data_IF_678759360401
#
_entry.id   IF_678759360401
#
_cell.length_a   1.000
_cell.length_b   1.000
_cell.length_c   1.000
_cell.angle_alpha   90.00
_cell.angle_beta   90.00
_cell.angle_gamma   90.00
#
_symmetry.space_group_name_H-M   'P 1'
#
loop_
_entity.id
_entity.type
_entity.pdbx_description
1 polymer ?
#
# COMPACT_ATOMS: atom_id res chain seq x y z
N UNK A 1 -0.97 -35.93 22.69
CA UNK A 1 0.33 -36.04 21.55
C UNK A 1 -0.99 -36.00 20.09
N UNK A 2 -0.62 -34.79 19.73
CA UNK A 2 -1.40 -34.92 18.26
C UNK A 2 -0.71 -34.53 17.36
N UNK A 3 -0.27 -35.34 16.26
CA UNK A 3 0.22 -34.78 15.55
C UNK A 3 -0.54 -34.07 14.33
N UNK A 4 0.45 -32.80 14.69
CA UNK A 4 0.29 -31.49 13.69
C UNK A 4 0.47 -32.18 12.31
N UNK A 5 0.29 -32.32 11.15
CA UNK A 5 0.26 -32.36 10.16
C UNK A 5 1.33 -31.32 9.56
N UNK A 6 2.40 -31.86 9.59
CA UNK A 6 3.53 -31.50 9.00
C UNK A 6 3.29 -31.43 7.47
N UNK A 7 3.45 -29.98 6.71
CA UNK A 7 3.61 -29.48 5.46
C UNK A 7 4.51 -30.31 5.16
N UNK A 8 4.31 -30.99 4.36
CA UNK A 8 6.08 -31.29 3.22
C UNK A 8 6.45 -30.72 2.52
N UNK A 9 6.48 -29.34 2.80
CA UNK A 9 6.69 -28.21 2.04
C UNK A 9 7.95 -27.71 2.85
N UNK A 10 9.34 -28.17 2.00
CA UNK A 10 10.43 -27.29 2.31
C UNK A 10 10.74 -25.80 1.91
N UNK A 11 11.20 -25.05 2.49
CA UNK A 11 11.02 -23.64 2.41
C UNK A 11 12.53 -23.49 1.29
N UNK A 12 12.17 -23.03 -0.38
CA UNK A 12 12.97 -22.88 -1.29
C UNK A 12 12.99 -24.49 -1.91
N UNK A 13 12.26 -25.25 -1.84
CA UNK A 13 12.25 -26.74 -2.59
C UNK A 13 12.12 -26.20 -4.35
N UNK A 14 11.47 -25.20 -4.20
CA UNK A 14 11.18 -24.45 -5.96
C UNK A 14 11.91 -23.61 -6.32
N UNK A 15 13.36 -23.42 -5.88
CA UNK A 15 14.59 -23.09 -5.85
C UNK A 15 15.30 -23.39 -6.87
N UNK A 16 15.56 -22.35 -7.54
CA UNK A 16 17.16 -22.68 -8.61
C UNK A 16 17.82 -21.88 -8.82
N UNK A 17 19.24 -22.14 -8.94
CA UNK A 17 20.08 -21.91 -8.59
C UNK A 17 20.86 -20.86 -9.66
N UNK A 18 20.76 -19.57 -10.21
CA UNK A 18 21.44 -19.36 -11.66
C UNK A 18 22.23 -17.93 -11.67
N UNK A 19 23.44 -18.22 -11.80
CA UNK A 19 24.28 -16.56 -11.63
C UNK A 19 24.77 -16.40 -10.15
N UNK A 20 24.55 -17.55 -9.25
CA UNK A 20 24.86 -17.30 -7.82
C UNK A 20 23.45 -16.63 -7.13
N UNK A 21 22.28 -16.71 -8.19
CA UNK A 21 21.02 -16.19 -7.49
C UNK A 21 20.52 -17.23 -6.80
N UNK A 22 19.62 -17.06 -5.68
CA UNK A 22 18.38 -18.18 -5.57
C UNK A 22 17.52 -17.79 -5.78
N UNK A 23 16.90 -17.82 -6.59
CA UNK A 23 15.91 -17.65 -6.97
C UNK A 23 14.10 -18.81 -7.22
N UNK A 24 13.01 -17.90 -6.88
CA UNK A 24 12.52 -19.34 -6.74
C UNK A 24 11.76 -19.34 -8.55
N UNK A 25 11.74 -20.48 -9.05
CA UNK A 25 11.67 -20.47 -10.49
C UNK A 25 9.95 -20.27 -11.34
N UNK A 26 9.08 -20.42 -10.94
CA UNK A 26 7.95 -19.85 -11.49
C UNK A 26 8.02 -18.52 -11.20
N UNK A 27 8.10 -17.98 -10.27
CA UNK A 27 7.45 -16.69 -10.14
C UNK A 27 8.73 -15.62 -10.57
N UNK A 28 10.08 -16.36 -10.40
CA UNK A 28 10.71 -15.21 -11.12
C UNK A 28 10.32 -14.93 -12.48
N UNK A 29 10.59 -16.16 -13.21
CA UNK A 29 10.74 -16.33 -14.61
C UNK A 29 8.97 -15.38 -14.90
N UNK A 30 8.04 -15.87 -14.77
CA UNK A 30 6.60 -15.24 -15.02
C UNK A 30 6.40 -14.02 -14.72
N UNK A 31 7.17 -13.13 -14.02
CA UNK A 31 7.10 -11.88 -13.41
C UNK A 31 8.23 -11.81 -14.14
N UNK A 32 9.27 -11.59 -14.65
CA UNK A 32 10.78 -11.17 -15.34
C UNK A 32 9.48 -10.89 -16.37
N UNK A 33 9.22 -12.14 -17.32
CA UNK A 33 8.41 -12.11 -18.94
C UNK A 33 7.39 -11.10 -18.82
N UNK A 34 6.52 -11.27 -18.01
CA UNK A 34 5.33 -10.18 -17.97
C UNK A 34 6.04 -8.61 -18.00
N UNK A 35 6.75 -8.46 -16.86
CA UNK A 35 7.27 -7.21 -16.86
C UNK A 35 8.27 -6.82 -18.32
N UNK A 36 9.06 -7.69 -18.70
CA UNK A 36 9.61 -7.20 -20.15
C UNK A 36 8.82 -7.18 -20.93
N UNK A 37 7.97 -8.41 -21.14
CA UNK A 37 7.20 -7.79 -22.57
C UNK A 37 6.43 -6.58 -22.39
N UNK A 38 5.51 -6.13 -20.95
CA UNK A 38 5.02 -4.94 -20.90
C UNK A 38 5.92 -3.74 -21.33
N UNK A 39 6.69 -3.79 -20.77
CA UNK A 39 8.01 -2.50 -20.88
C UNK A 39 8.35 -2.45 -22.34
N UNK A 40 8.46 -2.88 -23.54
CA UNK A 40 8.24 -3.74 -24.88
C UNK A 40 7.06 -3.40 -25.48
N UNK A 41 6.21 -3.98 -25.10
CA UNK A 41 4.90 -3.68 -25.50
C UNK A 41 4.60 -1.71 -25.54
N UNK A 42 4.58 -1.20 -24.41
CA UNK A 42 4.42 0.71 -24.08
C UNK A 42 5.38 1.38 -24.76
N UNK A 43 6.57 0.79 -25.35
CA UNK A 43 7.78 1.59 -25.78
C UNK A 43 7.15 1.38 -27.31
N UNK A 44 7.02 0.12 -27.53
CA UNK A 44 7.01 -0.01 -29.40
C UNK A 44 5.36 0.71 -29.52
N UNK A 45 4.59 0.67 -29.02
CA UNK A 45 2.90 1.56 -28.81
C UNK A 45 2.50 2.41 -28.14
N UNK A 46 3.46 3.27 -28.06
CA UNK A 46 3.12 4.48 -26.86
C UNK A 46 1.97 5.11 -27.58
N UNK A 47 1.78 5.42 -28.17
CA UNK A 47 0.41 6.53 -28.85
C UNK A 47 -0.78 5.30 -28.43
N UNK A 48 -0.86 4.66 -28.63
CA UNK A 48 -1.44 3.31 -28.56
C UNK A 48 -2.45 2.74 -27.07
N UNK A 49 -1.11 2.96 -26.85
CA UNK A 49 -0.92 2.45 -25.18
C UNK A 49 -1.34 4.05 -23.78
N UNK A 50 -1.16 5.23 -24.80
CA UNK A 50 -1.32 6.51 -24.28
C UNK A 50 -2.61 6.66 -23.97
N UNK A 51 -3.55 6.12 -25.57
CA UNK A 51 -4.77 5.93 -25.41
C UNK A 51 -5.43 4.93 -24.52
N UNK A 52 -5.03 3.90 -24.43
CA UNK A 52 -5.41 2.52 -23.88
C UNK A 52 -5.64 2.90 -22.50
N UNK A 53 -4.58 3.36 -21.97
CA UNK A 53 -4.43 3.64 -20.35
C UNK A 53 -4.93 4.85 -20.38
N UNK A 54 -5.32 6.05 -21.16
CA UNK A 54 -5.94 7.40 -20.95
C UNK A 54 -7.18 6.80 -20.32
N UNK A 55 -8.00 5.63 -21.57
CA UNK A 55 -9.38 5.43 -21.19
C UNK A 55 -9.73 4.11 -20.36
N UNK A 56 -8.29 3.44 -19.87
CA UNK A 56 -8.45 2.61 -18.78
C UNK A 56 -8.94 3.07 -17.39
N UNK A 57 -7.73 3.99 -16.91
CA UNK A 57 -7.88 4.83 -15.70
C UNK A 57 -9.04 5.40 -15.36
N UNK A 58 -9.30 6.70 -16.16
CA UNK A 58 -11.18 6.43 -15.68
C UNK A 58 -12.29 5.70 -15.90
N UNK A 59 -12.61 4.71 -16.56
CA UNK A 59 -13.22 3.76 -16.26
C UNK A 59 -13.03 3.17 -15.63
N UNK A 60 -11.55 2.14 -14.48
CA UNK A 60 -11.48 1.90 -13.23
C UNK A 60 -12.29 2.95 -12.12
N UNK A 61 -11.39 3.96 -12.11
CA UNK A 61 -12.33 5.23 -11.11
C UNK A 61 -13.14 5.59 -10.94
N UNK A 62 -13.68 5.47 -12.21
CA UNK A 62 -15.58 5.29 -11.95
C UNK A 62 -16.53 4.51 -11.97
N UNK A 63 -15.72 3.13 -12.04
CA UNK A 63 -16.53 1.81 -12.10
C UNK A 63 -16.54 0.77 -10.93
N UNK A 64 -15.43 1.22 -10.09
CA UNK A 64 -14.50 0.34 -8.93
C UNK A 64 -14.03 1.59 -7.64
N UNK A 65 -14.64 2.65 -7.69
CA UNK A 65 -14.24 3.79 -6.64
C UNK A 65 -14.82 3.24 -5.38
N UNK A 66 -15.99 2.59 -5.42
CA UNK A 66 -16.57 2.08 -4.37
C UNK A 66 -15.80 0.72 -3.76
N UNK A 67 -14.94 0.17 -4.42
CA UNK A 67 -14.49 -1.28 -3.90
C UNK A 67 -13.25 -0.35 -3.25
N UNK A 68 -11.82 0.78 -3.80
CA UNK A 68 -11.01 1.12 -3.36
C UNK A 68 -11.57 1.59 -1.86
N UNK A 69 -13.08 2.41 -1.70
CA UNK A 69 -13.66 3.80 -0.37
C UNK A 69 -13.83 2.77 0.66
N UNK A 70 -14.27 1.27 -0.09
CA UNK A 70 -14.89 0.42 1.19
C UNK A 70 -13.59 -0.49 1.86
N UNK A 71 -12.91 -1.05 0.89
CA UNK A 71 -11.52 -1.61 1.42
C UNK A 71 -10.45 -0.92 2.11
N UNK A 72 -10.69 0.58 2.22
CA UNK A 72 -10.05 1.14 2.64
C UNK A 72 -10.47 2.15 4.02
N UNK A 73 -11.90 2.21 4.18
CA UNK A 73 -12.45 2.11 5.21
C UNK A 73 -12.53 1.02 6.02
N UNK A 74 -12.73 -0.42 5.90
CA UNK A 74 -13.05 -1.97 6.13
C UNK A 74 -11.17 -1.90 6.88
N UNK A 75 -10.43 -1.70 6.19
CA UNK A 75 -8.65 -1.84 6.57
C UNK A 75 -8.56 -0.95 8.07
N UNK A 76 -9.41 0.28 8.58
CA UNK A 76 -8.90 1.15 9.49
C UNK A 76 -10.47 0.71 10.40
N UNK A 77 -11.32 0.44 9.61
CA UNK A 77 -12.19 -0.35 11.08
C UNK A 77 -11.31 -1.64 11.41
N UNK A 78 -11.20 -2.30 10.68
CA UNK A 78 -10.27 -3.99 11.37
C UNK A 78 -9.21 -3.36 12.18
N UNK A 79 -7.96 -2.41 11.86
CA UNK A 79 -6.90 -2.19 12.45
C UNK A 79 -7.53 -1.74 13.93
N UNK A 80 -8.24 -0.81 14.00
CA UNK A 80 -9.49 -0.43 15.21
C UNK A 80 -9.56 -1.34 16.30
N UNK A 81 -10.30 -2.22 15.52
CA UNK A 81 -11.28 -3.22 16.09
C UNK A 81 -9.73 -4.29 16.85
N UNK A 82 -8.71 -4.73 16.36
CA UNK A 82 -7.94 -5.52 16.48
C UNK A 82 -7.38 -4.91 18.16
N UNK A 83 -6.83 -3.20 18.36
CA UNK A 83 -6.46 -2.26 18.92
C UNK A 83 -7.25 -2.50 19.86
N UNK A 84 -8.39 -2.37 19.85
CA UNK A 84 -9.62 -2.13 21.09
C UNK A 84 -10.08 -3.81 21.70
N UNK A 85 -9.98 -4.75 20.57
CA UNK A 85 -10.09 -6.07 21.24
C UNK A 85 -9.05 -6.92 21.94
N UNK A 86 -9.60 -8.24 22.71
CA UNK A 86 -8.53 -8.87 23.25
C UNK A 86 -7.59 -9.04 22.49
N UNK A 87 -7.59 -9.30 20.89
CA UNK A 87 -6.45 -9.68 19.95
C UNK A 87 -5.29 -8.69 20.16
N UNK A 88 -5.68 -7.52 20.17
CA UNK A 88 -4.45 -6.29 20.24
C UNK A 88 -3.40 -6.68 21.59
N UNK A 89 -3.56 -7.78 22.44
CA UNK A 89 -2.28 -8.13 23.58
C UNK A 89 -1.51 -9.40 23.27
N UNK A 90 -1.98 -9.98 21.63
CA UNK A 90 -1.07 -11.13 20.90
C UNK A 90 0.24 -10.41 20.92
N UNK A 91 1.68 -11.01 21.27
CA UNK A 91 2.63 -11.13 20.80
C UNK A 91 2.82 -11.59 19.93
N UNK A 92 3.47 -10.83 18.70
CA UNK A 92 3.96 -11.34 16.79
C UNK A 92 5.18 -12.65 17.62
N UNK A 93 5.21 -13.54 17.18
CA UNK A 93 6.28 -14.13 17.54
C UNK A 93 6.21 -14.85 19.20
N UNK A 94 4.96 -15.13 19.33
CA UNK A 94 4.60 -15.83 20.67
C UNK A 94 4.81 -15.07 21.95
N UNK A 95 4.06 -15.95 22.95
CA UNK A 95 4.02 -15.75 24.12
C UNK A 95 5.33 -14.63 25.05
N UNK A 96 6.49 -15.48 24.96
CA UNK A 96 7.94 -15.38 25.42
C UNK A 96 8.54 -14.00 24.72
N UNK A 97 7.94 -13.57 23.24
CA UNK A 97 8.72 -13.01 22.69
C UNK A 97 9.16 -11.78 23.03
N UNK A 98 10.46 -11.39 22.54
CA UNK A 98 11.10 -9.96 23.13
C UNK A 98 11.15 -8.77 21.85
N UNK A 99 11.08 -7.43 21.73
CA UNK A 99 11.15 -6.41 20.68
C UNK A 99 12.87 -6.99 20.51
N UNK A 100 13.41 -6.92 19.17
CA UNK A 100 14.77 -6.98 18.71
C UNK A 100 15.44 -5.21 18.57
N UNK A 101 14.18 -4.29 18.84
CA UNK A 101 14.68 -3.35 18.51
C UNK A 101 14.19 -2.44 19.07
N UNK A 102 14.89 -1.65 20.24
CA UNK A 102 13.98 -0.41 20.99
C UNK A 102 13.01 0.07 20.22
N UNK A 103 12.10 0.50 21.10
CA UNK A 103 10.98 1.59 20.77
C UNK A 103 10.78 2.78 19.81
N UNK A 104 12.61 3.51 19.90
CA UNK A 104 12.58 4.61 19.38
C UNK A 104 13.76 4.11 17.88
N UNK A 105 14.16 3.41 17.98
CA UNK A 105 14.54 2.43 16.41
C UNK A 105 13.65 1.41 15.92
N UNK A 106 12.60 1.04 16.40
CA UNK A 106 11.98 0.69 15.55
C UNK A 106 10.62 1.89 15.34
N UNK A 107 10.14 2.57 15.76
CA UNK A 107 9.68 3.88 15.28
C UNK A 107 10.31 4.81 14.23
N UNK A 108 11.79 4.64 14.16
CA UNK A 108 12.47 5.70 12.78
C UNK A 108 12.55 4.49 11.74
N UNK A 109 12.67 3.42 12.02
CA UNK A 109 12.70 2.26 10.79
C UNK A 109 11.13 2.71 10.16
N UNK A 110 9.60 2.51 10.81
CA UNK A 110 9.06 3.25 10.14
C UNK A 110 8.62 3.88 9.33
N UNK A 111 9.40 5.14 9.59
CA UNK A 111 9.58 6.40 8.87
C UNK A 111 10.23 6.25 7.81
N UNK A 112 11.30 5.88 8.11
CA UNK A 112 12.47 5.33 7.25
C UNK A 112 11.69 4.71 5.61
N UNK A 113 11.38 3.50 5.99
CA UNK A 113 10.50 2.78 5.23
C UNK A 113 9.12 3.47 4.21
N UNK A 114 8.53 3.92 5.25
CA UNK A 114 6.76 4.61 4.52
C UNK A 114 7.30 5.89 3.99
N UNK A 115 8.13 6.63 4.23
CA UNK A 115 7.77 8.35 4.08
C UNK A 115 8.55 8.60 2.94
N UNK A 116 9.32 7.75 1.27
CA UNK A 116 9.77 8.38 1.00
C UNK A 116 9.39 9.44 -0.03
N UNK A 117 9.44 9.19 -1.90
CA UNK A 117 9.63 10.52 -2.73
C UNK A 117 7.89 10.98 -2.73
N UNK A 118 7.08 10.22 -1.96
CA UNK A 118 5.81 10.88 -2.17
C UNK A 118 5.27 11.92 -1.21
N UNK A 119 6.07 12.08 0.23
CA UNK A 119 5.98 13.00 0.93
C UNK A 119 6.78 14.17 0.01
N UNK A 120 7.85 14.45 -0.84
CA UNK A 120 8.82 14.82 -1.36
C UNK A 120 7.86 15.83 -2.56
N UNK A 121 7.06 14.80 -3.10
CA UNK A 121 6.46 15.29 -4.43
C UNK A 121 4.91 15.78 -3.84
N UNK A 122 4.35 15.20 -3.24
CA UNK A 122 2.89 15.63 -2.84
C UNK A 122 2.60 16.57 -1.65
N UNK A 123 3.74 16.49 -0.99
CA UNK A 123 4.00 16.86 0.90
C UNK A 123 3.75 18.72 0.41
N UNK A 124 3.45 19.31 -0.76
CA UNK A 124 2.92 21.17 -1.00
C UNK A 124 2.13 20.69 -1.95
N UNK A 125 2.10 20.06 -3.27
CA UNK A 125 1.72 19.82 -4.35
C UNK A 125 0.21 19.21 -4.17
N UNK A 126 -0.29 18.40 -3.15
CA UNK A 126 -1.55 17.62 -2.61
C UNK A 126 -2.59 19.06 -2.17
N UNK A 127 -1.92 19.49 -0.65
CA UNK A 127 -2.77 20.69 -0.40
C UNK A 127 -3.11 21.94 -0.67
N UNK A 128 -2.05 21.80 -2.04
CA UNK A 128 -2.01 23.25 -2.75
C UNK A 128 -3.26 22.82 -4.02
N UNK A 129 -3.22 22.26 -4.59
CA UNK A 129 -4.36 21.49 -5.43
C UNK A 129 -5.50 21.54 -4.57
N UNK A 130 -5.85 21.02 -3.99
CA UNK A 130 -7.09 20.51 -3.08
C UNK A 130 -7.44 22.15 -1.87
N UNK A 131 -6.72 23.16 -2.20
CA UNK A 131 -7.31 24.31 -1.96
C UNK A 131 -7.20 24.70 -3.18
N UNK A 132 -7.12 24.37 -4.23
CA UNK A 132 -7.44 25.04 -5.75
C UNK A 132 -8.49 24.91 -6.46
N UNK A 133 -9.08 23.45 -5.82
CA UNK A 133 -9.83 22.36 -6.29
C UNK A 133 -10.71 21.79 -4.85
N UNK A 134 -11.31 22.71 -4.13
CA UNK A 134 -11.54 21.87 -2.65
C UNK A 134 -12.72 20.78 -3.32
N UNK A 135 -12.86 19.66 -2.34
CA UNK A 135 -13.50 18.21 -2.31
C UNK A 135 -15.05 18.84 -1.89
N UNK A 136 -16.10 17.99 -1.85
CA UNK A 136 -17.30 18.26 -1.35
C UNK A 136 -18.27 19.58 -1.90
N UNK A 137 -17.49 19.93 -3.02
CA UNK A 137 -18.84 21.10 -3.82
C UNK A 137 -17.97 22.33 -2.98
N UNK A 138 -17.37 22.89 -2.14
CA UNK A 138 -17.03 23.96 -1.76
C UNK A 138 -16.04 24.64 -2.90
N UNK A 139 -16.53 26.11 -2.51
CA UNK A 139 -15.62 27.16 -4.03
C UNK A 139 -14.96 27.93 -3.37
N UNK A 140 -14.00 27.91 -4.29
CA UNK A 140 -12.69 28.42 -3.87
C UNK A 140 -12.75 29.81 -3.42
N UNK A 141 -14.01 30.32 -3.36
CA UNK A 141 -14.11 32.03 -2.95
C UNK A 141 -14.12 32.23 -1.32
N UNK A 142 -14.57 31.08 -0.22
CA UNK A 142 -14.11 30.74 0.21
C UNK A 142 -12.96 30.25 1.02
N UNK A 143 -12.10 30.92 0.88
CA UNK A 143 -10.48 30.81 0.94
C UNK A 143 -10.21 29.86 2.49
N UNK A 144 -11.31 30.37 3.39
CA UNK A 144 -10.67 28.89 4.98
C UNK A 144 -11.27 28.20 4.49
N UNK A 145 -12.54 27.82 4.64
CA UNK A 145 -13.40 26.54 3.54
C UNK A 145 -12.50 25.73 2.75
N UNK A 146 -11.92 26.15 2.03
CA UNK A 146 -10.63 25.38 1.17
C UNK A 146 -9.43 25.47 1.55
N UNK A 147 -9.34 25.66 2.58
CA UNK A 147 -7.37 25.55 3.33
C UNK A 147 -8.28 24.57 3.78
N UNK A 148 -9.12 24.33 4.91
CA UNK A 148 -9.54 23.71 6.06
C UNK A 148 -9.63 22.39 5.32
N UNK A 149 -10.50 21.87 4.36
CA UNK A 149 -10.85 21.19 3.86
C UNK A 149 -9.58 20.37 2.55
N UNK A 150 -8.89 21.26 2.18
CA UNK A 150 -7.90 21.05 1.32
C UNK A 150 -6.47 20.14 2.31
N UNK A 151 -6.55 20.59 3.36
CA UNK A 151 -5.45 19.84 4.65
C UNK A 151 -6.29 18.61 5.24
N UNK A 152 -7.13 18.64 5.52
CA UNK A 152 -8.03 17.61 5.59
C UNK A 152 -8.51 16.44 4.74
N UNK A 153 -8.34 16.74 3.20
CA UNK A 153 -7.91 15.24 2.04
C UNK A 153 -6.70 15.08 2.24
N UNK A 154 -5.48 16.16 2.28
CA UNK A 154 -4.40 15.47 2.18
C UNK A 154 -3.76 14.79 3.54
N UNK A 155 -5.08 14.97 4.45
CA UNK A 155 -4.34 14.12 5.60
C UNK A 155 -4.85 13.12 5.83
N UNK A 156 -6.41 12.85 5.24
CA UNK A 156 -7.03 11.74 4.88
C UNK A 156 -6.52 10.67 3.78
N UNK A 157 -5.68 11.52 2.83
CA UNK A 157 -4.62 10.25 1.90
C UNK A 157 -3.41 9.66 2.68
N UNK A 158 -2.73 10.47 3.39
CA UNK A 158 -1.31 10.54 4.15
C UNK A 158 -1.60 9.82 5.63
N UNK A 159 -2.66 9.54 6.31
CA UNK A 159 -2.80 9.57 7.42
C UNK A 159 -3.15 7.78 7.43
N UNK A 160 -4.36 7.85 8.50
CA UNK A 160 -4.47 6.32 9.00
C UNK A 160 -4.85 5.60 7.67
N UNK A 161 -5.69 5.65 6.76
CA UNK A 161 -6.10 4.93 5.21
C UNK A 161 -4.93 3.80 5.25
N UNK A 162 -3.76 4.82 4.18
CA UNK A 162 -2.69 4.29 3.72
C UNK A 162 -1.92 3.33 4.75
N UNK A 163 -1.56 3.75 6.32
CA UNK A 163 -1.27 2.73 7.44
C UNK A 163 -1.72 1.63 7.89
N UNK A 164 -2.78 1.43 7.77
CA UNK A 164 -3.62 0.60 8.32
C UNK A 164 -3.71 -0.56 7.35
N UNK A 165 -3.71 -0.22 5.63
CA UNK A 165 -3.22 -1.14 4.50
C UNK A 165 -2.00 -1.98 4.73
N UNK A 166 -1.21 -1.39 5.01
CA UNK A 166 0.27 -1.99 5.64
C UNK A 166 -0.14 -2.63 6.94
N UNK A 167 -0.57 -2.15 7.78
CA UNK A 167 -1.10 -3.21 9.17
C UNK A 167 -1.22 -4.25 8.82
N UNK A 168 -2.57 -4.46 8.19
CA UNK A 168 -2.78 -5.67 7.57
C UNK A 168 -2.21 -6.79 6.70
N UNK A 169 -1.85 -6.18 6.05
CA UNK A 169 -0.56 -6.84 5.27
C UNK A 169 0.72 -7.72 5.96
N UNK A 170 1.34 -6.43 7.25
CA UNK A 170 2.43 -6.67 7.94
C UNK A 170 1.73 -8.22 8.85
N UNK A 171 0.83 -8.11 8.85
CA UNK A 171 -0.06 -9.12 10.20
C UNK A 171 -0.64 -10.58 9.66
N UNK A 172 -0.57 -10.71 8.30
CA UNK A 172 -1.20 -11.96 7.53
C UNK A 172 -0.10 -12.73 7.52
#
# INVERSE_FOLDING_TARGET
>A
MSEATAIEYEVGQDNIRILGLDIHNPVFLISAVVIVGFVIFVLMFQEGAAEMFGALRPWLTSTFDWVFMIAGNIFVLFCLFLVLSPYGKIRIGGPDAKPDYSYAGWFAMLFAAGMGIGLMFFGVLEPVYHFQNPPLGVTGQDAEAARSLGMAATIFHWGLHPWAIYAVVALS
#
